data_IF_840671162371
#
_entry.id   IF_840671162371
#
_cell.length_a   1.000
_cell.length_b   1.000
_cell.length_c   1.000
_cell.angle_alpha   90.00
_cell.angle_beta   90.00
_cell.angle_gamma   90.00
#
_symmetry.space_group_name_H-M   'P 1'
#
loop_
_entity.id
_entity.type
_entity.pdbx_description
1 polymer ?
#
# COMPACT_ATOMS: atom_id res chain seq x y z
N UNK A 1 34.97 -8.64 9.94
CA UNK A 1 34.11 -8.38 10.28
C UNK A 1 34.08 -7.87 10.21
N UNK A 2 34.00 -8.31 10.53
CA UNK A 2 33.14 -7.98 11.00
C UNK A 2 32.52 -6.80 10.41
N UNK A 3 32.80 -6.50 9.31
CA UNK A 3 32.30 -5.31 8.33
C UNK A 3 31.27 -5.95 7.79
N UNK A 4 30.95 -7.51 6.96
CA UNK A 4 29.73 -7.97 6.53
C UNK A 4 28.64 -7.92 7.80
N UNK A 5 28.78 -8.17 8.87
CA UNK A 5 27.91 -8.21 9.93
C UNK A 5 27.39 -7.13 10.54
N UNK A 6 28.49 -6.12 10.19
CA UNK A 6 28.01 -4.59 10.80
C UNK A 6 27.29 -3.96 9.03
N UNK A 7 27.34 -4.75 7.91
CA UNK A 7 26.53 -4.92 6.90
C UNK A 7 25.10 -5.27 6.67
N UNK A 8 25.09 -6.25 7.52
CA UNK A 8 23.42 -6.85 8.11
C UNK A 8 22.65 -6.29 9.17
N UNK A 9 23.18 -5.67 9.76
CA UNK A 9 22.80 -4.34 11.00
C UNK A 9 22.36 -3.21 10.33
N UNK A 10 23.07 -2.91 9.25
CA UNK A 10 22.56 -1.62 8.19
C UNK A 10 21.33 -1.95 7.67
N UNK A 11 21.13 -2.94 7.02
CA UNK A 11 20.30 -3.54 6.23
C UNK A 11 18.48 -3.75 7.28
N UNK A 12 19.21 -4.18 8.14
CA UNK A 12 17.87 -4.24 9.24
C UNK A 12 17.19 -2.97 9.53
N UNK A 13 18.21 -1.90 9.58
CA UNK A 13 18.18 -0.84 10.30
C UNK A 13 16.90 0.06 9.08
N UNK A 14 17.46 0.14 7.77
CA UNK A 14 16.70 0.61 7.17
C UNK A 14 15.50 0.47 7.06
N UNK A 15 14.99 -0.87 7.20
CA UNK A 15 13.72 -1.32 6.89
C UNK A 15 12.30 -0.63 7.75
N UNK A 16 12.71 0.29 8.51
CA UNK A 16 11.75 0.84 8.81
C UNK A 16 10.89 2.27 7.49
N UNK A 17 11.62 2.62 6.96
CA UNK A 17 11.32 3.36 5.65
C UNK A 17 11.13 2.68 4.32
N UNK A 18 11.35 1.42 4.78
CA UNK A 18 10.58 0.54 3.14
C UNK A 18 9.55 -0.37 3.57
N UNK A 19 8.64 -0.37 2.63
CA UNK A 19 7.45 -1.37 2.75
C UNK A 19 7.56 -2.71 1.58
N UNK A 20 7.54 -3.70 1.71
CA UNK A 20 7.02 -4.21 0.60
C UNK A 20 6.43 -5.65 0.88
N UNK A 21 5.42 -5.83 -0.26
CA UNK A 21 4.66 -7.02 -0.65
C UNK A 21 4.43 -7.17 -1.85
N UNK A 22 4.89 -8.38 -2.50
CA UNK A 22 5.06 -9.38 -3.61
C UNK A 22 6.13 -8.49 -4.13
N UNK A 23 5.65 -7.83 -5.56
CA UNK A 23 5.95 -7.18 -6.43
C UNK A 23 6.54 -5.44 -6.03
N UNK A 24 5.40 -5.33 -5.00
CA UNK A 24 5.11 -3.50 -4.36
C UNK A 24 6.17 -3.33 -3.61
N UNK A 25 7.09 -2.01 -3.65
CA UNK A 25 8.02 -1.90 -2.69
C UNK A 25 7.64 -0.19 -2.88
N UNK A 26 7.59 -0.02 -1.42
CA UNK A 26 7.26 1.51 -0.79
C UNK A 26 8.46 1.91 -0.65
N UNK A 27 9.28 3.08 -0.71
CA UNK A 27 10.27 3.87 -0.23
C UNK A 27 9.66 5.20 0.78
N UNK A 28 9.33 5.05 2.10
CA UNK A 28 8.53 5.94 2.67
C UNK A 28 9.59 7.17 3.08
N UNK A 29 10.47 6.81 2.40
CA UNK A 29 11.51 8.53 2.99
C UNK A 29 11.38 9.04 1.54
N UNK A 30 11.34 8.71 0.48
CA UNK A 30 11.54 9.43 -1.01
C UNK A 30 10.19 9.01 -1.34
N UNK A 31 9.35 8.39 -0.54
CA UNK A 31 7.43 7.88 -1.49
C UNK A 31 7.59 7.97 -2.80
N UNK A 32 8.73 6.90 -2.88
CA UNK A 32 8.84 6.32 -4.12
C UNK A 32 8.36 4.83 -3.86
N UNK A 33 7.69 4.71 -5.38
CA UNK A 33 6.54 3.25 -5.48
C UNK A 33 7.12 2.72 -6.57
N UNK A 34 7.51 1.50 -6.06
CA UNK A 34 7.92 0.42 -7.38
C UNK A 34 6.89 -0.88 -7.36
N UNK A 35 7.25 -1.05 -8.89
CA UNK A 35 5.75 -2.77 -8.91
C UNK A 35 6.98 -3.34 -10.00
N UNK A 36 7.35 -4.68 -9.31
CA UNK A 36 8.54 -5.48 -9.86
C UNK A 36 9.79 -4.84 -10.22
N UNK A 37 9.69 -3.71 -9.56
CA UNK A 37 11.24 -2.85 -10.11
C UNK A 37 10.94 -1.86 -11.04
N UNK A 38 9.79 -1.66 -11.47
CA UNK A 38 8.99 -0.59 -12.17
C UNK A 38 8.77 0.57 -11.41
N UNK A 39 9.46 1.65 -11.78
CA UNK A 39 8.56 2.93 -10.98
C UNK A 39 7.42 3.04 -11.26
N UNK A 40 6.07 3.28 -10.10
CA UNK A 40 5.08 3.50 -10.40
C UNK A 40 4.72 5.13 -10.05
N UNK A 41 3.83 6.01 -10.55
CA UNK A 41 3.77 7.25 -10.38
C UNK A 41 2.62 7.51 -9.52
N UNK A 42 2.30 7.58 -7.93
CA UNK A 42 0.91 7.50 -7.56
C UNK A 42 1.27 9.39 -6.86
N UNK A 43 -0.60 9.64 -6.56
CA UNK A 43 -0.66 11.14 -6.05
C UNK A 43 -0.18 10.68 -4.62
N UNK A 44 -0.40 11.67 -3.62
CA UNK A 44 -0.11 11.50 -2.33
C UNK A 44 -1.34 10.77 -1.65
N UNK A 45 -2.52 11.04 -1.83
CA UNK A 45 -3.68 10.06 -1.57
C UNK A 45 -3.36 8.72 -2.13
N UNK A 46 -2.66 8.11 -2.89
CA UNK A 46 -2.65 6.91 -3.33
C UNK A 46 -2.14 6.58 -2.88
N UNK A 47 -0.52 7.04 -2.54
CA UNK A 47 0.30 6.47 -1.57
C UNK A 47 0.34 6.01 -0.52
N UNK A 48 -1.10 7.47 0.23
CA UNK A 48 -1.29 7.49 1.57
C UNK A 48 -2.27 6.22 1.94
N UNK A 49 -3.39 5.63 0.89
CA UNK A 49 -3.73 4.20 1.11
C UNK A 49 -3.36 3.20 0.84
N UNK A 50 -2.17 3.49 0.02
CA UNK A 50 -1.04 1.93 -0.45
C UNK A 50 -0.45 1.63 0.85
N UNK A 51 0.25 2.72 1.44
CA UNK A 51 0.98 2.87 3.04
C UNK A 51 0.44 2.29 4.26
N UNK A 52 -1.03 2.58 4.05
CA UNK A 52 -2.05 2.07 5.34
C UNK A 52 -2.22 0.54 4.85
N UNK A 53 -2.60 0.37 3.76
CA UNK A 53 -3.40 -0.85 3.27
C UNK A 53 -1.71 -1.77 4.07
N UNK A 54 -0.77 -1.64 3.13
CA UNK A 54 0.67 -2.63 3.34
C UNK A 54 1.48 -2.70 4.49
N UNK A 55 0.71 -1.67 5.20
CA UNK A 55 1.33 -1.57 6.62
C UNK A 55 1.16 -2.99 7.40
N UNK A 56 -0.25 -3.03 7.23
CA UNK A 56 -1.38 -4.28 7.83
C UNK A 56 -1.78 -5.42 6.82
N UNK A 57 -1.05 -6.14 6.07
CA UNK A 57 -1.49 -6.86 5.26
C UNK A 57 -2.45 -7.74 5.83
N UNK A 58 -3.37 -8.44 5.34
CA UNK A 58 -4.50 -9.37 5.29
C UNK A 58 -5.62 -8.85 6.48
N UNK A 59 -5.30 -7.33 7.27
CA UNK A 59 -6.36 -6.64 7.22
C UNK A 59 -7.82 -5.82 6.70
N UNK A 60 -8.84 -6.44 7.37
CA UNK A 60 -9.87 -5.46 6.42
C UNK A 60 -10.04 -4.09 7.04
N UNK A 61 -10.09 -2.85 6.13
CA UNK A 61 -10.04 -1.61 6.31
C UNK A 61 -11.42 -1.31 5.36
N UNK A 62 -11.94 -0.51 6.13
CA UNK A 62 -13.54 0.01 5.66
C UNK A 62 -13.33 1.13 4.86
N UNK A 63 -14.19 1.66 4.43
CA UNK A 63 -13.74 3.09 3.76
C UNK A 63 -13.67 4.14 4.60
N UNK A 64 -14.23 4.30 5.88
CA UNK A 64 -14.58 5.33 6.85
C UNK A 64 -13.24 5.17 7.69
N UNK A 65 -12.90 3.90 7.91
CA UNK A 65 -11.57 3.75 8.56
C UNK A 65 -10.55 4.36 7.31
N UNK A 66 -10.33 4.12 6.37
CA UNK A 66 -9.35 4.31 5.46
C UNK A 66 -9.34 5.78 5.33
N UNK A 67 -10.52 6.26 5.30
CA UNK A 67 -10.35 8.07 4.66
C UNK A 67 -10.01 8.57 6.56
N UNK A 68 -10.79 8.59 7.38
CA UNK A 68 -10.11 9.16 8.81
C UNK A 68 -8.86 9.07 8.71
N UNK A 69 -8.24 7.38 8.21
CA UNK A 69 -6.64 7.53 8.76
C UNK A 69 -5.64 8.60 7.82
N UNK A 70 -6.08 8.66 6.13
CA UNK A 70 -5.79 8.92 5.12
C UNK A 70 -6.14 10.56 5.19
N UNK A 71 -7.08 10.95 5.35
CA UNK A 71 -7.46 12.41 5.41
C UNK A 71 -7.91 12.74 6.51
N UNK A 72 -8.03 12.28 7.53
CA UNK A 72 -7.60 12.90 8.70
C UNK A 72 -9.16 13.82 9.41
N UNK A 73 -10.29 12.96 8.98
CA UNK A 73 -11.77 14.10 8.90
C UNK A 73 -12.51 12.95 9.06
N UNK A 74 -13.62 13.52 9.88
CA UNK A 74 -14.64 12.41 10.39
C UNK A 74 -15.63 12.29 8.24
N UNK A 75 -16.19 11.72 7.86
CA UNK A 75 -16.25 11.08 6.90
C UNK A 75 -17.71 10.77 6.90
N UNK A 76 -17.96 12.24 6.15
CA UNK A 76 -19.57 12.73 6.21
C UNK A 76 -20.31 12.24 4.46
N UNK A 77 -20.23 11.25 4.06
CA UNK A 77 -20.67 11.04 2.79
C UNK A 77 -19.52 11.15 1.47
N UNK A 78 -18.55 11.09 2.33
CA UNK A 78 -17.40 11.40 1.02
C UNK A 78 -16.85 10.24 1.03
N UNK A 79 -17.24 8.87 1.36
CA UNK A 79 -16.42 7.45 1.17
C UNK A 79 -16.14 7.15 -0.12
N UNK A 80 -16.83 7.63 -1.07
CA UNK A 80 -16.55 7.13 -2.75
C UNK A 80 -15.15 7.54 -2.63
N UNK A 81 -15.07 8.73 -2.28
CA UNK A 81 -13.16 9.32 -2.54
C UNK A 81 -12.60 7.82 -2.55
N UNK A 82 -12.42 7.54 -1.48
CA UNK A 82 -11.73 6.13 -0.99
C UNK A 82 -11.59 5.27 -2.73
N UNK A 83 -13.26 4.95 -3.19
CA UNK A 83 -12.91 3.92 -3.78
C UNK A 83 -12.44 4.31 -4.90
N UNK A 84 -13.10 5.76 -5.11
CA UNK A 84 -12.14 6.06 -6.74
C UNK A 84 -10.50 5.93 -6.54
N UNK A 85 -10.04 6.22 -5.54
CA UNK A 85 -8.52 6.13 -5.41
C UNK A 85 -7.74 4.62 -5.32
N UNK A 86 -9.08 4.06 -5.05
CA UNK A 86 -8.56 2.62 -4.60
C UNK A 86 -9.09 1.88 -6.32
N UNK A 87 -9.80 2.24 -6.98
CA UNK A 87 -9.55 1.99 -8.29
C UNK A 87 -8.54 2.58 -8.93
N UNK A 88 -7.68 3.68 -8.98
CA UNK A 88 -6.61 3.70 -9.70
C UNK A 88 -5.95 3.74 -9.00
N UNK A 89 -5.71 2.86 -7.55
CA UNK A 89 -4.49 1.98 -7.34
C UNK A 89 -4.78 1.03 -7.85
N UNK A 90 -5.78 0.19 -8.68
CA UNK A 90 -5.91 -0.79 -8.86
C UNK A 90 -5.03 -0.93 -10.45
N UNK A 91 -5.82 -0.21 -11.65
CA UNK A 91 -5.07 0.31 -12.72
C UNK A 91 -3.48 0.74 -12.53
N UNK A 92 -3.09 1.27 -11.96
CA UNK A 92 -1.35 1.18 -11.78
C UNK A 92 -0.68 0.29 -11.23
N UNK A 93 -1.33 -0.78 -10.47
CA UNK A 93 -0.68 -2.10 -9.33
C UNK A 93 -0.86 -3.00 -9.98
N UNK A 94 -2.45 -3.61 -10.48
CA UNK A 94 -2.66 -4.58 -10.66
C UNK A 94 -2.61 -5.12 -12.76
N UNK A 95 -2.21 -6.24 -12.62
CA UNK A 95 -2.28 -6.89 -14.20
C UNK A 95 -3.22 -6.95 -14.78
N UNK A 96 -4.51 -6.89 -14.20
CA UNK A 96 -5.93 -6.99 -14.35
C UNK A 96 -6.88 -6.49 -13.31
N UNK A 97 -6.86 -5.29 -13.34
CA UNK A 97 -7.85 -4.18 -12.49
C UNK A 97 -9.18 -4.93 -12.16
N UNK A 98 -10.23 -5.61 -12.86
CA UNK A 98 -10.91 -6.24 -11.87
C UNK A 98 -10.89 -7.39 -12.00
N UNK A 99 -9.41 -8.19 -11.80
CA UNK A 99 -9.48 -9.65 -10.96
C UNK A 99 -7.76 -9.18 -10.18
N UNK A 100 -8.02 -8.30 -9.22
CA UNK A 100 -6.84 -7.57 -8.12
C UNK A 100 -6.28 -8.92 -8.09
N UNK A 101 -5.03 -8.82 -7.69
CA UNK A 101 -3.92 -9.50 -6.83
C UNK A 101 -3.53 -9.14 -5.48
N UNK A 102 -3.54 -7.86 -5.37
CA UNK A 102 -3.40 -7.20 -3.99
C UNK A 102 -4.30 -6.56 -3.43
N UNK A 103 -5.02 -5.58 -4.17
CA UNK A 103 -6.15 -4.44 -3.26
C UNK A 103 -7.69 -5.62 -3.84
N UNK A 104 -8.06 -6.17 -2.45
CA UNK A 104 -8.95 -6.96 -2.05
C UNK A 104 -10.42 -6.62 -1.84
N UNK A 105 -11.17 -6.31 -2.80
CA UNK A 105 -12.56 -6.31 -1.86
C UNK A 105 -13.09 -7.23 -0.99
N UNK A 106 -13.71 -6.79 0.23
CA UNK A 106 -14.29 -8.05 1.06
C UNK A 106 -15.72 -7.43 1.53
N UNK A 107 -16.37 -7.88 0.71
CA UNK A 107 -18.14 -7.91 0.43
C UNK A 107 -18.79 -7.07 1.72
N UNK A 108 -19.31 -5.94 1.87
CA UNK A 108 -19.92 -5.58 2.97
C UNK A 108 -19.20 -4.88 3.99
N UNK A 109 -17.60 -4.58 3.72
CA UNK A 109 -16.52 -4.60 5.05
C UNK A 109 -15.34 -3.60 4.66
N UNK A 110 -14.71 -3.72 3.19
CA UNK A 110 -13.87 -2.74 2.96
C UNK A 110 -12.88 -3.47 2.46
N UNK A 111 -11.37 -2.82 2.12
CA UNK A 111 -10.52 -3.51 0.96
C UNK A 111 -9.53 -3.82 2.05
N UNK A 112 -8.45 -5.06 1.73
CA UNK A 112 -7.58 -5.63 2.28
C UNK A 112 -6.48 -5.53 1.06
N UNK A 113 -5.24 -5.65 1.80
CA UNK A 113 -4.13 -5.85 1.01
C UNK A 113 -3.40 -7.28 1.40
N UNK A 114 -3.66 -8.13 0.22
CA UNK A 114 -2.62 -9.44 0.44
C UNK A 114 -1.14 -9.20 -0.91
N UNK A 115 -0.58 -10.33 -0.28
CA UNK A 115 0.98 -10.38 -1.32
C UNK A 115 1.03 -10.81 -2.25
N UNK A 116 -0.22 -11.27 -3.00
CA UNK A 116 0.12 -11.47 -4.79
C UNK A 116 0.79 -12.42 -4.94
N UNK A 117 0.45 -13.23 -3.69
CA UNK A 117 1.83 -14.36 -3.45
C UNK A 117 1.84 -15.67 -4.37
N UNK A 118 2.72 -16.27 -4.92
CA UNK A 118 3.03 -17.46 -5.73
C UNK A 118 1.86 -18.47 -5.02
#
# INVERSE_FOLDING_TARGET
IKSSAASDVYKRQVRPTALRLGGIALDDRTKEVTLDGDPVSLTPREYDILHLLMGSPGTVFSPKRIYRAVWGEEPFGVENAVAVHIRHLREKLEIDPSDPRYIKVVWGQGYKMEGGKP
#
